data_IF_599283527632
#
_entry.id   IF_599283527632
#
_cell.length_a   1.000
_cell.length_b   1.000
_cell.length_c   1.000
_cell.angle_alpha   90.00
_cell.angle_beta   90.00
_cell.angle_gamma   90.00
#
_symmetry.space_group_name_H-M   'P 1'
#
loop_
_entity.id
_entity.type
_entity.pdbx_description
1 polymer ?
#
# COMPACT_ATOMS: atom_id res chain seq x y z
N UNK A 1 -39.70 9.49 41.27
CA UNK A 1 -39.56 7.99 40.17
C UNK A 1 -38.71 8.40 38.82
N UNK A 2 -38.00 9.56 38.85
CA UNK A 2 -37.01 10.02 37.89
C UNK A 2 -35.80 10.22 37.71
N UNK A 3 -35.05 10.24 38.99
CA UNK A 3 -33.53 10.64 39.30
C UNK A 3 -32.86 9.22 39.38
N UNK A 4 -33.44 8.29 39.38
CA UNK A 4 -32.93 6.64 39.06
C UNK A 4 -32.53 5.98 38.05
N UNK A 5 -33.26 6.59 36.88
CA UNK A 5 -32.87 5.91 35.56
C UNK A 5 -31.92 6.72 34.48
N UNK A 6 -31.60 8.30 35.24
CA UNK A 6 -29.87 8.93 34.81
C UNK A 6 -29.32 8.39 35.56
N UNK A 7 -28.92 7.95 36.43
CA UNK A 7 -27.95 7.74 37.25
C UNK A 7 -27.30 6.27 36.67
N UNK A 8 -28.41 5.26 36.21
CA UNK A 8 -27.94 3.93 35.44
C UNK A 8 -27.51 3.69 34.05
N UNK A 9 -27.58 4.87 32.99
CA UNK A 9 -27.26 5.07 31.56
C UNK A 9 -25.59 5.84 31.80
N UNK A 10 -24.89 6.73 32.76
CA UNK A 10 -24.24 7.45 33.18
C UNK A 10 -23.07 6.99 33.52
N UNK A 11 -23.40 5.47 34.23
CA UNK A 11 -22.32 5.08 34.71
C UNK A 11 -21.89 3.67 34.31
N UNK A 12 -22.44 3.52 32.70
CA UNK A 12 -22.25 2.67 31.87
C UNK A 12 -21.06 2.98 30.73
N UNK A 13 -20.64 4.72 31.01
CA UNK A 13 -19.73 5.05 29.89
C UNK A 13 -18.97 5.70 30.54
N UNK A 14 -18.38 5.33 31.81
CA UNK A 14 -17.30 5.68 32.52
C UNK A 14 -16.47 4.85 33.55
N UNK A 15 -16.42 3.34 33.15
CA UNK A 15 -16.16 2.37 33.69
C UNK A 15 -15.46 1.62 32.78
N UNK A 16 -14.32 1.64 31.69
CA UNK A 16 -13.20 0.78 31.73
C UNK A 16 -12.22 1.29 30.88
N UNK A 17 -10.97 0.43 31.30
CA UNK A 17 -10.25 0.93 31.42
C UNK A 17 -8.87 2.07 29.94
N UNK A 18 -8.46 2.73 29.88
CA UNK A 18 -6.73 3.47 29.14
C UNK A 18 -6.37 2.06 28.92
N UNK A 19 -6.36 1.86 27.39
CA UNK A 19 -5.19 1.36 26.73
C UNK A 19 -5.01 2.23 25.76
N UNK A 20 -3.50 2.96 25.52
CA UNK A 20 -3.43 3.68 24.66
C UNK A 20 -3.99 2.97 23.27
N UNK A 21 -4.06 3.50 21.98
CA UNK A 21 -4.00 3.68 20.68
C UNK A 21 -2.96 2.91 19.93
N UNK A 22 -2.95 1.65 20.14
CA UNK A 22 -2.46 0.63 18.87
C UNK A 22 -2.80 1.22 17.65
N UNK A 23 -1.48 1.91 16.89
CA UNK A 23 -1.33 2.33 15.25
C UNK A 23 -2.40 1.09 14.48
N UNK A 24 -3.29 2.05 13.64
CA UNK A 24 -4.45 1.26 12.97
C UNK A 24 -3.60 0.97 11.49
N UNK A 25 -2.01 0.52 10.97
CA UNK A 25 -1.56 -0.34 10.42
C UNK A 25 -1.85 -1.75 10.20
N UNK A 26 -2.59 -2.29 10.02
CA UNK A 26 -2.99 -3.67 9.62
C UNK A 26 -3.86 -3.49 8.22
N UNK A 27 -2.79 -3.46 7.04
CA UNK A 27 -3.20 -3.81 5.93
C UNK A 27 -4.10 -5.13 6.13
N UNK A 28 -5.48 -5.25 5.17
CA UNK A 28 -6.26 -6.39 5.31
C UNK A 28 -6.08 -7.78 4.51
N UNK A 29 -5.30 -8.42 5.74
CA UNK A 29 -5.37 -10.26 5.30
C UNK A 29 -6.67 -10.46 5.67
N UNK A 30 -7.12 -10.98 4.80
CA UNK A 30 -8.03 -11.74 4.32
C UNK A 30 -8.06 -13.08 5.37
N UNK A 31 -8.89 -13.39 5.86
CA UNK A 31 -9.10 -14.22 6.78
C UNK A 31 -9.21 -15.58 5.39
N UNK A 32 -8.71 -16.65 5.81
CA UNK A 32 -8.97 -17.76 4.99
C UNK A 32 -10.15 -18.52 5.36
N UNK A 33 -10.87 -18.66 4.22
CA UNK A 33 -12.08 -19.65 4.56
C UNK A 33 -11.83 -21.25 4.86
N UNK A 34 -12.61 -21.78 5.87
CA UNK A 34 -11.98 -22.93 5.49
C UNK A 34 -12.03 -24.12 4.66
N UNK A 35 -11.28 -24.52 3.91
CA UNK A 35 -11.88 -25.72 3.13
C UNK A 35 -11.43 -27.16 3.50
N UNK A 36 -12.90 -27.68 3.15
CA UNK A 36 -13.15 -29.10 3.14
C UNK A 36 -11.81 -30.05 3.00
N UNK A 37 -11.28 -30.63 3.67
CA UNK A 37 -10.67 -31.98 3.03
C UNK A 37 -11.47 -32.57 1.80
N UNK A 38 -10.98 -32.56 0.82
CA UNK A 38 -11.16 -33.88 -0.33
C UNK A 38 -9.75 -34.27 -0.87
N UNK A 39 -9.84 -35.24 -0.37
CA UNK A 39 -8.27 -35.86 -0.59
C UNK A 39 -7.89 -35.90 -2.04
N UNK A 40 -7.17 -35.58 -2.47
CA UNK A 40 -6.85 -36.09 -3.95
C UNK A 40 -5.89 -37.30 -3.83
N UNK A 41 -6.11 -38.54 -4.31
CA UNK A 41 -4.83 -38.83 -4.78
C UNK A 41 -3.89 -38.65 -5.70
N UNK A 42 -2.54 -39.25 -5.43
CA UNK A 42 -1.51 -38.98 -6.12
C UNK A 42 -1.68 -39.73 -7.83
N UNK A 43 -2.01 -39.39 -8.55
CA UNK A 43 -1.25 -39.40 -10.09
C UNK A 43 -0.33 -39.05 -10.53
N UNK A 44 0.94 -40.27 -10.57
CA UNK A 44 1.73 -39.96 -11.14
C UNK A 44 1.41 -40.25 -12.69
N UNK A 45 1.75 -39.04 -13.67
CA UNK A 45 1.42 -39.63 -15.02
C UNK A 45 2.40 -38.30 -15.71
N UNK A 46 3.47 -39.43 -16.43
CA UNK A 46 3.84 -39.12 -17.30
C UNK A 46 3.67 -38.66 -18.78
N UNK A 47 3.79 -37.81 -19.31
CA UNK A 47 3.55 -37.45 -20.52
C UNK A 47 4.33 -36.51 -21.25
N UNK A 48 5.41 -36.77 -22.03
CA UNK A 48 6.47 -36.37 -23.25
C UNK A 48 5.28 -36.08 -23.99
N UNK A 49 4.32 -34.81 -24.55
CA UNK A 49 3.95 -34.61 -25.74
C UNK A 49 4.74 -33.96 -25.98
N UNK A 50 5.01 -33.42 -27.69
CA UNK A 50 5.01 -32.48 -28.46
C UNK A 50 4.31 -31.63 -29.05
N UNK A 51 3.81 -31.19 -27.88
CA UNK A 51 3.04 -29.51 -27.83
C UNK A 51 3.73 -28.57 -27.39
N UNK A 52 3.73 -27.67 -28.32
CA UNK A 52 4.39 -26.20 -27.75
C UNK A 52 3.78 -25.87 -26.16
N UNK A 53 4.50 -26.12 -25.54
CA UNK A 53 4.33 -25.42 -23.96
C UNK A 53 3.20 -24.41 -23.90
N UNK A 54 2.15 -24.64 -23.81
CA UNK A 54 0.83 -23.37 -23.07
C UNK A 54 0.94 -22.72 -21.95
N UNK A 55 1.98 -21.83 -21.92
CA UNK A 55 2.65 -20.84 -20.86
C UNK A 55 0.81 -20.39 -20.32
N UNK A 56 0.12 -20.04 -20.85
CA UNK A 56 -1.49 -18.98 -20.61
C UNK A 56 -1.70 -20.24 -19.79
N UNK A 57 -2.10 -21.52 -20.01
CA UNK A 57 -2.50 -23.00 -19.24
C UNK A 57 -1.76 -23.07 -17.96
N UNK A 58 -0.41 -23.03 -18.36
CA UNK A 58 0.16 -23.07 -17.40
C UNK A 58 -0.14 -21.88 -16.10
N UNK A 59 -0.15 -20.99 -16.59
CA UNK A 59 -0.29 -19.87 -15.54
C UNK A 59 -1.49 -19.77 -14.94
N UNK A 60 -2.71 -20.20 -15.47
CA UNK A 60 -4.07 -20.32 -15.07
C UNK A 60 -4.27 -21.48 -14.16
N UNK A 61 -3.58 -22.85 -14.26
CA UNK A 61 -3.76 -23.97 -13.69
C UNK A 61 -2.91 -23.84 -12.34
N UNK A 62 -1.40 -23.89 -12.94
CA UNK A 62 -0.46 -23.44 -11.27
C UNK A 62 -0.48 -22.59 -10.78
N UNK A 63 -0.42 -21.15 -11.01
CA UNK A 63 -0.57 -20.07 -10.33
C UNK A 63 -1.80 -19.27 -9.99
N UNK A 64 -3.31 -19.91 -10.82
CA UNK A 64 -4.54 -19.58 -10.26
C UNK A 64 -4.58 -18.40 -10.58
N UNK A 65 -3.90 -17.86 -12.10
CA UNK A 65 -4.02 -16.53 -12.52
C UNK A 65 -5.60 -16.50 -13.03
N UNK A 66 -6.26 -15.68 -13.22
CA UNK A 66 -7.40 -15.09 -14.57
C UNK A 66 -6.80 -15.41 -15.97
N UNK A 67 -7.92 -15.60 -16.65
CA UNK A 67 -7.54 -15.90 -17.94
C UNK A 67 -6.45 -14.28 -18.65
N UNK A 68 -7.66 -13.30 -18.09
CA UNK A 68 -7.20 -12.13 -18.48
C UNK A 68 -5.42 -11.82 -18.10
N UNK A 69 -5.47 -12.22 -16.79
CA UNK A 69 -4.09 -11.67 -16.24
C UNK A 69 -3.12 -12.87 -17.07
N UNK A 70 -3.31 -14.10 -17.58
CA UNK A 70 -2.26 -15.08 -17.78
C UNK A 70 -2.13 -14.77 -19.81
N UNK A 71 -2.83 -14.38 -20.45
CA UNK A 71 -2.61 -13.83 -21.70
C UNK A 71 -1.69 -12.77 -21.28
N UNK A 72 -2.14 -11.20 -20.87
CA UNK A 72 -1.13 -10.70 -20.27
C UNK A 72 0.10 -11.17 -20.17
N UNK A 73 0.81 -12.02 -19.13
CA UNK A 73 1.81 -12.50 -18.44
C UNK A 73 3.12 -13.37 -19.57
N UNK A 74 1.92 -14.04 -20.50
CA UNK A 74 1.96 -15.05 -21.10
C UNK A 74 3.20 -14.10 -22.72
N UNK A 75 2.23 -12.83 -22.87
CA UNK A 75 3.17 -12.26 -24.08
C UNK A 75 4.43 -11.90 -23.15
N UNK A 76 5.07 -11.55 -22.25
CA UNK A 76 6.34 -11.44 -21.58
C UNK A 76 7.29 -12.87 -21.56
N UNK A 77 6.29 -13.99 -21.71
CA UNK A 77 7.02 -15.15 -21.46
C UNK A 77 6.86 -16.44 -22.98
N UNK A 78 6.97 -15.39 -24.10
CA UNK A 78 7.18 -15.84 -25.31
C UNK A 78 8.09 -17.11 -25.78
N UNK A 79 9.49 -16.63 -25.09
CA UNK A 79 10.65 -17.40 -25.30
C UNK A 79 10.77 -18.66 -24.28
N UNK A 80 9.67 -18.81 -23.45
CA UNK A 80 9.40 -20.64 -22.58
C UNK A 80 8.95 -21.56 -23.14
N UNK A 81 9.54 -22.45 -23.53
CA UNK A 81 9.16 -23.91 -24.25
C UNK A 81 8.86 -24.70 -23.22
N UNK A 82 9.07 -24.60 -21.75
CA UNK A 82 9.02 -26.28 -20.69
C UNK A 82 8.62 -25.28 -19.44
N UNK A 83 7.92 -26.21 -19.09
CA UNK A 83 7.55 -26.03 -17.20
C UNK A 83 8.84 -26.03 -16.18
N UNK A 84 10.02 -26.31 -16.67
CA UNK A 84 11.46 -27.11 -15.86
C UNK A 84 11.31 -25.84 -14.90
N UNK A 85 11.72 -24.62 -15.40
CA UNK A 85 12.45 -23.04 -14.58
C UNK A 85 11.68 -22.65 -13.92
N UNK A 86 10.12 -22.58 -14.27
CA UNK A 86 9.21 -21.95 -13.29
C UNK A 86 9.02 -23.42 -12.44
N UNK A 87 8.64 -24.56 -12.58
CA UNK A 87 8.38 -25.79 -11.59
C UNK A 87 9.61 -25.53 -10.49
N UNK A 88 11.02 -25.21 -10.94
CA UNK A 88 12.29 -25.21 -10.45
C UNK A 88 12.11 -23.98 -9.09
N UNK A 89 11.41 -22.47 -9.95
CA UNK A 89 11.53 -21.34 -8.86
C UNK A 89 10.18 -21.81 -7.84
N UNK A 90 8.90 -22.23 -8.42
CA UNK A 90 8.81 -22.61 -7.51
C UNK A 90 8.47 -23.60 -5.94
N UNK A 91 9.43 -24.52 -6.76
CA UNK A 91 9.96 -26.26 -5.83
C UNK A 91 10.59 -25.36 -5.03
N UNK A 92 11.51 -24.58 -5.45
CA UNK A 92 12.54 -23.71 -4.37
C UNK A 92 11.84 -22.21 -3.03
N UNK A 93 10.86 -21.63 -4.02
CA UNK A 93 10.38 -20.60 -2.67
C UNK A 93 9.64 -21.34 -1.71
N UNK A 94 8.97 -22.18 -2.37
CA UNK A 94 7.95 -22.99 -1.41
C UNK A 94 9.06 -23.53 -0.14
N UNK A 95 10.02 -24.71 -0.71
CA UNK A 95 11.12 -25.15 0.06
C UNK A 95 11.56 -24.01 1.28
N UNK A 96 12.17 -22.82 0.40
CA UNK A 96 13.15 -22.17 1.40
C UNK A 96 12.37 -21.23 1.99
N UNK A 97 10.88 -20.56 1.35
CA UNK A 97 10.16 -19.53 2.08
C UNK A 97 9.11 -19.80 2.40
N UNK A 98 8.21 -21.16 2.02
CA UNK A 98 7.07 -21.55 2.22
C UNK A 98 5.85 -20.87 1.28
N UNK A 99 6.46 -20.11 0.41
CA UNK A 99 5.26 -19.44 -0.82
C UNK A 99 4.84 -20.59 -1.66
N UNK A 100 3.25 -20.66 -1.44
CA UNK A 100 2.47 -21.25 -2.20
C UNK A 100 2.88 -20.99 -3.57
N UNK A 101 2.56 -22.05 -4.18
CA UNK A 101 2.41 -21.42 -5.90
C UNK A 101 1.22 -20.20 -6.44
N UNK A 102 0.66 -20.23 -6.02
CA UNK A 102 -1.06 -19.37 -6.12
C UNK A 102 -0.98 -17.90 -5.60
N UNK A 103 0.40 -17.55 -4.09
CA UNK A 103 0.98 -16.62 -3.92
C UNK A 103 1.93 -15.72 -5.12
N UNK A 104 2.74 -17.28 -4.95
CA UNK A 104 3.55 -16.74 -6.53
C UNK A 104 3.29 -15.99 -7.72
N UNK A 105 1.96 -16.74 -7.82
CA UNK A 105 1.06 -16.17 -9.25
C UNK A 105 0.68 -14.64 -8.97
N UNK A 106 0.81 -14.03 -7.94
CA UNK A 106 0.84 -12.55 -7.62
C UNK A 106 1.73 -11.45 -8.12
N UNK A 107 3.34 -12.38 -7.85
CA UNK A 107 4.24 -11.57 -8.02
C UNK A 107 4.19 -11.82 -9.78
N UNK A 108 4.17 -13.07 -10.50
CA UNK A 108 4.01 -13.24 -11.68
C UNK A 108 3.13 -12.10 -12.54
N UNK A 109 1.55 -11.92 -12.30
CA UNK A 109 1.17 -10.54 -12.56
C UNK A 109 1.68 -9.28 -12.20
N UNK A 110 2.96 -8.99 -11.54
CA UNK A 110 3.78 -7.91 -11.76
C UNK A 110 4.70 -7.74 -12.49
N UNK A 111 5.16 -9.31 -12.45
CA UNK A 111 6.43 -9.29 -13.42
C UNK A 111 6.29 -10.82 -13.97
N UNK A 112 6.23 -11.00 -15.20
CA UNK A 112 6.64 -12.78 -15.83
C UNK A 112 7.63 -13.39 -15.54
N UNK A 113 8.85 -12.46 -15.83
CA UNK A 113 9.89 -12.97 -16.08
C UNK A 113 10.76 -13.62 -14.82
N UNK A 114 9.96 -13.15 -13.83
CA UNK A 114 10.21 -14.00 -12.12
C UNK A 114 10.39 -15.59 -12.49
N UNK A 115 9.67 -16.39 -13.54
CA UNK A 115 9.80 -17.67 -13.45
C UNK A 115 10.84 -17.65 -14.28
N UNK A 116 11.61 -17.05 -14.49
CA UNK A 116 12.91 -17.57 -15.53
C UNK A 116 14.04 -17.43 -14.66
N UNK A 117 14.15 -16.77 -13.23
CA UNK A 117 14.99 -16.63 -12.52
C UNK A 117 16.18 -17.94 -12.84
N UNK A 118 17.30 -17.75 -12.36
CA UNK A 118 17.85 -19.05 -12.16
C UNK A 118 17.84 -19.30 -10.52
N UNK A 119 17.87 -20.22 -9.86
CA UNK A 119 17.88 -20.51 -8.40
C UNK A 119 18.89 -20.67 -8.15
N UNK A 120 19.77 -21.18 -8.33
CA UNK A 120 21.46 -21.38 -8.01
C UNK A 120 22.07 -20.10 -7.95
N UNK A 121 21.97 -19.47 -9.51
CA UNK A 121 22.83 -18.25 -9.87
C UNK A 121 22.36 -17.06 -9.34
N UNK A 122 21.31 -16.52 -8.88
CA UNK A 122 19.81 -15.59 -8.27
C UNK A 122 19.27 -15.45 -7.83
N UNK A 123 18.57 -16.74 -7.43
CA UNK A 123 17.49 -16.49 -6.21
C UNK A 123 18.21 -17.16 -4.72
N UNK A 124 18.73 -18.36 -4.97
CA UNK A 124 19.59 -18.63 -3.63
C UNK A 124 20.61 -17.79 -3.12
N UNK A 125 21.66 -17.14 -3.69
CA UNK A 125 22.18 -15.96 -3.28
C UNK A 125 21.47 -14.84 -2.81
N UNK A 126 20.57 -14.09 -3.62
CA UNK A 126 19.98 -13.14 -3.02
C UNK A 126 19.12 -13.37 -1.58
N UNK A 127 18.33 -14.34 -1.50
CA UNK A 127 17.91 -14.81 -0.24
C UNK A 127 18.81 -14.79 0.87
N UNK A 128 19.56 -15.58 0.40
CA UNK A 128 20.69 -15.85 1.43
C UNK A 128 21.29 -14.83 2.33
N UNK A 129 21.81 -13.84 1.33
CA UNK A 129 22.30 -12.20 1.27
C UNK A 129 20.81 -11.29 2.17
N UNK A 130 19.79 -11.60 2.00
CA UNK A 130 19.17 -10.95 2.91
C UNK A 130 18.41 -11.40 4.03
N UNK A 131 19.17 -12.26 4.01
CA UNK A 131 19.03 -13.27 5.49
C UNK A 131 20.12 -13.01 6.64
N UNK A 132 21.21 -12.89 5.70
CA UNK A 132 22.37 -12.07 6.13
C UNK A 132 22.46 -10.64 6.27
N UNK A 133 21.36 -10.05 6.06
CA UNK A 133 21.05 -8.40 6.19
C UNK A 133 20.16 -8.38 7.65
N UNK A 134 19.76 -9.83 8.23
CA UNK A 134 18.72 -9.85 9.04
C UNK A 134 17.15 -9.87 8.84
N UNK A 135 16.57 -10.27 7.94
CA UNK A 135 14.97 -10.36 7.57
C UNK A 135 14.94 -11.53 8.11
N UNK A 136 14.10 -11.73 8.54
CA UNK A 136 13.08 -13.16 8.78
C UNK A 136 12.51 -13.75 7.73
N UNK A 137 12.58 -14.96 7.35
CA UNK A 137 12.14 -15.73 6.56
C UNK A 137 10.32 -15.02 5.71
N UNK A 138 9.46 -14.51 6.68
CA UNK A 138 8.27 -14.08 6.08
C UNK A 138 8.54 -12.59 6.13
N UNK A 139 9.68 -11.73 6.11
CA UNK A 139 10.17 -10.66 5.37
C UNK A 139 10.50 -10.64 3.80
N UNK A 140 11.35 -11.84 3.29
CA UNK A 140 11.92 -11.80 2.59
C UNK A 140 10.43 -12.34 1.90
N UNK A 141 9.78 -13.39 2.44
CA UNK A 141 8.25 -13.86 1.36
C UNK A 141 7.63 -12.66 1.04
N UNK A 142 7.56 -12.09 1.64
CA UNK A 142 6.20 -10.35 1.52
C UNK A 142 7.26 -9.63 0.53
N UNK A 143 8.64 -9.51 0.69
CA UNK A 143 9.44 -8.43 -0.52
C UNK A 143 9.42 -9.64 -1.83
N UNK A 144 9.29 -11.01 -1.81
CA UNK A 144 9.18 -11.37 -3.32
C UNK A 144 7.18 -11.33 -3.92
N UNK A 145 6.48 -11.23 -3.20
CA UNK A 145 5.28 -10.95 -3.31
C UNK A 145 5.15 -9.69 -4.07
N UNK A 146 5.93 -8.29 -3.23
CA UNK A 146 5.61 -7.31 -3.76
C UNK A 146 6.75 -6.60 -4.99
N UNK A 147 7.90 -6.92 -4.69
CA UNK A 147 8.94 -6.89 -5.41
C UNK A 147 9.78 -7.91 -6.23
N UNK A 148 8.67 -8.54 -7.16
CA UNK A 148 9.10 -9.33 -7.71
C UNK A 148 10.45 -9.25 -8.84
N UNK A 149 10.25 -7.90 -9.51
CA UNK A 149 11.21 -7.19 -9.92
C UNK A 149 12.91 -7.70 -9.79
N UNK A 150 13.22 -7.85 -8.83
CA UNK A 150 14.30 -7.67 -8.14
C UNK A 150 14.45 -9.32 -7.68
N UNK A 151 14.30 -10.23 -8.10
CA UNK A 151 14.31 -11.55 -8.03
C UNK A 151 14.96 -12.53 -9.73
N UNK A 152 14.40 -11.34 -10.70
CA UNK A 152 14.75 -12.14 -11.94
C UNK A 152 15.75 -11.32 -13.06
N UNK A 153 15.32 -10.13 -13.01
CA UNK A 153 16.65 -8.81 -13.63
C UNK A 153 17.60 -8.56 -12.85
N UNK A 154 18.78 -8.36 -13.13
CA UNK A 154 19.61 -7.40 -13.37
C UNK A 154 18.69 -6.28 -12.00
N UNK A 155 18.37 -6.37 -10.64
CA UNK A 155 18.17 -5.13 -10.12
C UNK A 155 19.72 -4.75 -10.81
N UNK A 156 19.66 -3.56 -10.91
CA UNK A 156 20.74 -2.50 -11.53
C UNK A 156 21.62 -2.87 -10.62
N UNK A 157 22.82 -3.74 -10.73
CA UNK A 157 24.08 -3.78 -9.83
C UNK A 157 23.86 -3.35 -8.21
N UNK A 158 22.76 -3.91 -7.96
CA UNK A 158 23.23 -3.26 -6.41
C UNK A 158 22.83 -4.28 -5.45
N UNK A 159 22.69 -5.35 -5.61
CA UNK A 159 22.57 -6.35 -4.33
C UNK A 159 23.49 -7.81 -5.29
N UNK A 160 24.87 -7.72 -5.90
CA UNK A 160 25.91 -8.32 -6.07
C UNK A 160 26.17 -8.51 -4.67
N UNK A 161 26.99 -9.93 -4.15
CA UNK A 161 28.15 -9.77 -2.80
C UNK A 161 29.00 -8.51 -2.73
N UNK A 162 29.12 -8.20 -3.25
CA UNK A 162 30.11 -6.76 -3.86
C UNK A 162 29.38 -5.48 -3.19
N UNK A 163 28.12 -5.42 -3.69
CA UNK A 163 27.36 -4.62 -3.48
C UNK A 163 26.21 -4.14 -1.98
N UNK A 164 26.13 -5.72 -1.41
CA UNK A 164 25.49 -6.29 -0.01
C UNK A 164 27.02 -5.56 0.93
N UNK A 165 27.67 -5.70 0.83
CA UNK A 165 29.09 -5.24 1.48
C UNK A 165 28.88 -3.82 1.75
N UNK A 166 29.30 -3.08 0.14
CA UNK A 166 29.49 -1.75 -0.10
C UNK A 166 28.19 -0.56 0.11
N UNK A 167 27.12 -1.24 -0.34
CA UNK A 167 25.98 -0.35 -0.20
C UNK A 167 24.88 -1.13 0.76
N UNK A 168 24.50 -2.27 0.36
CA UNK A 168 23.57 -2.75 1.63
C UNK A 168 23.46 -2.67 2.92
N UNK A 169 24.81 -3.26 3.47
CA UNK A 169 24.90 -3.18 4.83
C UNK A 169 25.04 -1.96 5.46
N UNK A 170 26.53 -1.02 4.74
CA UNK A 170 26.44 0.48 5.29
C UNK A 170 25.13 1.19 5.27
N UNK A 171 24.14 1.34 4.45
CA UNK A 171 22.55 2.01 4.63
C UNK A 171 22.08 1.25 5.24
N UNK A 172 21.94 0.07 5.76
CA UNK A 172 21.49 -0.44 7.06
C UNK A 172 21.69 -0.41 8.38
N UNK A 173 23.32 -0.18 8.54
CA UNK A 173 24.04 0.41 9.59
C UNK A 173 23.55 1.99 9.81
N UNK A 174 23.70 2.47 8.45
CA UNK A 174 23.12 4.19 8.76
C UNK A 174 21.87 4.19 9.25
N UNK A 175 20.58 3.72 8.63
CA UNK A 175 19.76 3.96 9.03
C UNK A 175 19.28 3.74 10.59
N UNK A 176 19.42 2.81 10.73
CA UNK A 176 19.51 2.00 12.62
C UNK A 176 20.24 3.21 13.28
N UNK A 177 21.22 4.24 13.38
CA UNK A 177 21.28 5.37 13.79
C UNK A 177 20.07 6.25 13.89
N UNK A 178 19.15 5.84 13.24
CA UNK A 178 17.62 6.83 13.42
C UNK A 178 16.25 5.96 13.55
N UNK A 179 16.71 4.71 14.10
CA UNK A 179 15.77 3.65 14.28
C UNK A 179 14.71 2.69 13.38
N UNK A 180 15.47 3.51 12.17
CA UNK A 180 15.03 2.35 11.35
C UNK A 180 15.51 1.18 11.08
N UNK A 181 14.82 -0.37 11.34
CA UNK A 181 15.37 -1.09 11.22
C UNK A 181 14.85 -1.86 9.74
N UNK A 182 15.93 -2.96 9.30
CA UNK A 182 15.47 -3.35 7.95
C UNK A 182 14.17 -3.84 7.98
N UNK A 183 13.52 -4.73 9.26
CA UNK A 183 12.08 -5.15 8.58
C UNK A 183 11.25 -3.84 9.05
N UNK A 184 11.50 -2.74 9.07
CA UNK A 184 10.27 -1.35 8.80
C UNK A 184 10.90 -1.07 7.52
N UNK A 185 11.62 -1.36 7.03
CA UNK A 185 11.81 -1.11 5.51
C UNK A 185 11.47 -1.63 4.81
N UNK A 186 11.61 -3.02 4.65
CA UNK A 186 11.28 -4.15 4.05
C UNK A 186 10.01 -4.51 3.62
N UNK A 187 9.35 -3.99 5.06
CA UNK A 187 7.84 -4.60 4.92
C UNK A 187 6.95 -3.60 4.42
N UNK A 188 6.95 -2.13 4.01
CA UNK A 188 6.12 -0.97 3.64
C UNK A 188 5.80 -0.95 2.23
N UNK A 189 6.48 -0.71 1.66
CA UNK A 189 6.97 -0.94 0.23
C UNK A 189 7.93 -0.66 -0.73
N UNK A 190 7.39 -1.07 -1.93
CA UNK A 190 8.75 -0.77 -2.97
C UNK A 190 9.93 0.63 -3.29
N UNK A 191 9.63 1.00 -2.41
CA UNK A 191 9.98 2.60 -2.47
C UNK A 191 10.97 2.09 -1.26
N UNK A 192 10.50 1.84 0.05
CA UNK A 192 11.06 1.83 1.03
C UNK A 192 12.34 0.88 0.93
N UNK A 193 12.42 -0.40 0.07
CA UNK A 193 13.27 -1.45 -0.17
C UNK A 193 14.23 -1.37 -0.93
N UNK A 194 13.82 0.31 -1.86
CA UNK A 194 14.94 0.66 -2.86
C UNK A 194 15.99 1.72 -2.07
N UNK A 195 15.35 1.85 -0.59
CA UNK A 195 16.67 2.59 -0.14
C UNK A 195 18.05 1.54 0.14
N UNK A 196 17.87 0.21 0.97
CA UNK A 196 18.74 -0.29 0.65
C UNK A 196 19.70 -0.70 -0.28
N UNK A 197 19.32 -0.17 -1.52
CA UNK A 197 20.47 0.15 -2.50
C UNK A 197 20.72 1.33 -3.40
N UNK A 198 20.15 2.15 -2.59
CA UNK A 198 20.37 3.69 -2.65
C UNK A 198 21.93 3.97 -2.52
N UNK A 199 22.75 4.48 -3.39
CA UNK A 199 24.03 4.98 -3.25
C UNK A 199 24.35 6.00 -1.66
N UNK A 200 25.24 5.54 -0.92
CA UNK A 200 24.71 5.86 0.95
C UNK A 200 25.12 7.57 0.75
N UNK A 201 26.19 8.09 -0.52
CA UNK A 201 25.71 9.30 0.07
C UNK A 201 24.56 9.76 -0.33
N UNK A 202 23.70 9.98 -1.35
CA UNK A 202 22.30 10.01 -1.79
C UNK A 202 21.62 9.65 -0.17
N UNK A 203 21.69 8.72 -0.14
CA UNK A 203 20.93 8.25 0.81
C UNK A 203 21.07 9.47 2.50
N UNK A 204 22.10 9.65 2.71
CA UNK A 204 22.68 10.97 3.95
C UNK A 204 22.35 11.91 3.20
N UNK A 205 22.35 12.78 1.97
CA UNK A 205 21.62 13.54 1.71
C UNK A 205 20.03 13.73 1.86
N UNK A 206 19.20 12.68 1.91
CA UNK A 206 18.35 12.66 1.33
C UNK A 206 17.31 12.63 2.95
N UNK A 207 18.36 12.03 4.40
CA UNK A 207 18.14 12.29 5.55
C UNK A 207 18.28 13.53 6.01
N UNK A 208 19.40 14.32 5.56
CA UNK A 208 19.22 15.77 5.94
C UNK A 208 18.32 16.60 5.20
N UNK A 209 17.95 16.28 4.11
CA UNK A 209 16.59 16.92 3.25
C UNK A 209 15.79 16.80 4.08
N UNK A 210 15.23 15.53 4.93
CA UNK A 210 14.33 15.23 5.97
C UNK A 210 14.24 15.83 6.82
N UNK A 211 15.51 16.38 7.33
CA UNK A 211 15.84 17.48 8.20
C UNK A 211 15.39 19.09 8.06
N UNK A 212 15.69 19.17 6.93
CA UNK A 212 15.39 20.44 6.53
C UNK A 212 13.90 20.88 6.40
N UNK A 213 13.06 19.80 6.26
CA UNK A 213 11.83 19.80 6.43
C UNK A 213 11.60 20.18 7.64
N UNK A 214 12.29 19.78 8.70
CA UNK A 214 11.80 19.85 10.12
C UNK A 214 11.20 18.69 11.25
N UNK A 215 11.28 17.72 10.56
CA UNK A 215 11.20 16.01 10.23
C UNK A 215 11.77 15.85 11.43
N UNK A 216 11.84 15.34 12.51
CA UNK A 216 12.56 14.51 13.25
C UNK A 216 13.17 12.96 12.94
N UNK A 217 13.67 13.04 12.92
CA UNK A 217 14.46 11.70 12.61
C UNK A 217 14.23 10.70 13.00
N UNK A 218 14.15 11.42 14.42
CA UNK A 218 14.28 9.90 15.26
C UNK A 218 12.31 9.28 15.82
N UNK A 219 12.13 9.50 14.65
CA UNK A 219 10.21 9.22 14.90
C UNK A 219 10.14 8.52 13.91
N UNK A 220 8.87 7.62 13.89
CA UNK A 220 8.12 7.09 12.67
C UNK A 220 7.97 7.57 11.65
N UNK A 221 7.55 9.31 11.69
CA UNK A 221 7.96 10.07 10.09
C UNK A 221 8.82 9.98 9.70
N UNK A 222 10.01 9.23 9.75
CA UNK A 222 11.24 9.68 9.07
C UNK A 222 11.07 8.11 7.82
N UNK A 223 10.24 6.98 8.44
CA UNK A 223 9.97 6.21 7.94
C UNK A 223 9.22 6.29 6.46
N UNK A 224 8.46 7.31 6.62
CA UNK A 224 7.12 8.06 5.92
C UNK A 224 7.56 8.79 4.72
N UNK A 225 8.69 9.78 5.33
CA UNK A 225 9.31 10.82 4.90
C UNK A 225 10.17 10.84 3.58
N UNK A 226 11.26 9.50 4.08
CA UNK A 226 12.77 9.71 3.69
C UNK A 226 12.24 8.94 2.01
N UNK A 227 11.50 8.15 1.95
CA UNK A 227 11.16 7.65 0.19
C UNK A 227 10.73 8.43 -0.06
N UNK A 228 10.33 9.55 -0.09
CA UNK A 228 9.07 10.21 -0.66
C UNK A 228 10.39 11.50 -1.20
N UNK A 229 11.07 11.78 -0.13
CA UNK A 229 12.41 12.60 0.06
C UNK A 229 13.65 12.20 -1.30
N UNK A 230 13.58 11.30 -0.91
CA UNK A 230 14.67 10.34 -1.81
C UNK A 230 14.93 10.30 -2.91
N UNK A 231 13.45 9.66 -3.48
CA UNK A 231 12.87 9.85 -5.20
C UNK A 231 12.32 11.05 -5.43
N UNK A 232 12.00 12.02 -5.21
CA UNK A 232 11.55 13.01 -6.02
C UNK A 232 12.53 14.30 -5.53
N UNK A 233 13.09 15.07 -6.90
CA UNK A 233 13.98 15.76 -6.88
C UNK A 233 13.53 17.23 -6.43
N UNK A 234 14.48 17.82 -6.13
CA UNK A 234 14.61 19.06 -5.51
C UNK A 234 13.67 20.31 -6.04
N UNK A 235 14.02 20.44 -7.01
CA UNK A 235 13.10 21.26 -8.13
C UNK A 235 11.20 20.71 -8.05
N UNK A 236 10.84 19.47 -8.60
CA UNK A 236 9.77 19.17 -8.24
C UNK A 236 9.10 19.26 -7.04
N UNK A 237 9.98 19.05 -5.59
CA UNK A 237 9.50 19.24 -4.28
C UNK A 237 9.43 20.99 -4.11
N UNK A 238 10.08 21.60 -4.77
CA UNK A 238 10.01 22.91 -4.76
C UNK A 238 8.67 23.53 -5.53
N UNK A 239 8.67 23.04 -6.41
CA UNK A 239 7.41 23.84 -7.23
C UNK A 239 6.07 22.57 -6.83
N UNK A 240 5.65 21.62 -6.15
CA UNK A 240 4.84 21.59 -5.50
C UNK A 240 4.24 22.53 -4.11
N UNK A 241 5.78 23.00 -3.46
CA UNK A 241 6.00 23.79 -2.41
C UNK A 241 5.09 25.38 -3.23
N UNK A 242 5.54 25.66 -3.67
CA UNK A 242 5.41 27.02 -4.49
C UNK A 242 3.58 26.73 -4.57
N UNK A 243 3.31 25.67 -5.49
CA UNK A 243 1.61 25.59 -5.87
C UNK A 243 0.80 26.11 -4.76
N UNK A 244 1.35 25.20 -3.44
CA UNK A 244 0.59 25.24 -2.09
C UNK A 244 0.87 26.76 -1.75
N UNK A 245 1.89 27.43 -1.63
CA UNK A 245 1.43 28.70 -1.42
C UNK A 245 1.00 29.46 -2.75
N UNK A 246 0.76 29.41 -3.55
CA UNK A 246 0.05 29.94 -5.01
C UNK A 246 -1.65 30.07 -4.37
N UNK A 247 -2.07 28.59 -3.64
CA UNK A 247 -3.03 28.91 -3.13
C UNK A 247 -3.60 29.32 -2.05
N UNK A 248 -2.66 29.84 -1.29
CA UNK A 248 -2.79 30.50 0.00
C UNK A 248 -2.38 29.70 1.48
N UNK A 249 -1.35 28.94 1.19
CA UNK A 249 -0.92 28.08 2.82
C UNK A 249 0.50 28.96 2.64
N UNK A 250 1.29 28.85 3.70
CA UNK A 250 2.01 29.83 4.20
C UNK A 250 3.39 28.99 4.11
N UNK A 251 4.45 29.06 4.37
CA UNK A 251 5.55 28.27 4.52
C UNK A 251 5.41 27.48 5.89
N UNK A 252 4.63 27.76 6.55
CA UNK A 252 4.71 27.33 8.11
C UNK A 252 3.52 25.88 7.91
N UNK A 253 2.99 26.49 6.86
CA UNK A 253 1.61 25.86 6.82
C UNK A 253 1.95 24.22 6.09
N UNK A 254 2.84 24.43 4.97
CA UNK A 254 3.24 23.40 3.69
C UNK A 254 4.34 22.66 4.57
N UNK A 255 5.41 23.30 5.63
CA UNK A 255 6.32 22.49 6.18
C UNK A 255 5.38 21.67 7.66
N UNK A 256 4.44 22.30 8.09
CA UNK A 256 3.54 21.28 8.90
C UNK A 256 2.82 20.21 8.49
N UNK A 257 1.87 20.50 7.15
CA UNK A 257 1.31 19.55 6.27
C UNK A 257 2.74 18.14 6.02
N UNK A 258 3.97 18.70 5.48
CA UNK A 258 5.28 17.82 5.48
C UNK A 258 5.30 16.82 6.41
N UNK A 259 5.34 17.65 7.76
CA UNK A 259 5.48 16.97 8.87
C UNK A 259 4.58 16.01 9.60
N UNK A 260 3.30 16.32 9.11
CA UNK A 260 2.00 15.35 9.70
C UNK A 260 1.98 14.31 8.45
N UNK A 261 1.59 14.51 7.22
CA UNK A 261 1.63 14.13 6.04
C UNK A 261 2.96 14.14 4.70
N UNK A 262 4.20 13.51 4.93
CA UNK A 262 4.76 13.86 3.74
C UNK A 262 4.58 13.45 2.55
N UNK A 263 3.56 12.32 2.63
CA UNK A 263 3.05 11.33 1.53
C UNK A 263 2.48 12.51 0.45
N UNK A 264 1.73 13.62 0.82
CA UNK A 264 0.98 14.62 0.12
C UNK A 264 2.48 15.58 -0.75
N UNK A 265 3.41 15.76 -0.54
CA UNK A 265 4.19 15.98 -1.50
C UNK A 265 5.14 14.92 -2.41
N UNK A 266 4.15 14.08 -2.63
CA UNK A 266 4.96 13.19 -3.51
C UNK A 266 3.57 12.74 -4.39
N UNK A 267 2.41 13.18 -4.35
CA UNK A 267 1.00 13.36 -5.31
C UNK A 267 2.03 14.62 -6.67
N UNK A 268 1.17 13.93 -7.53
CA UNK A 268 0.85 14.75 -9.04
C UNK A 268 0.46 16.27 -8.69
N UNK A 269 1.12 17.24 -9.25
CA UNK A 269 0.66 18.41 -8.88
C UNK A 269 -1.10 18.63 -9.52
N UNK A 270 -1.69 17.34 -10.60
CA UNK A 270 -3.16 17.78 -11.36
C UNK A 270 -4.25 16.98 -9.45
N UNK A 271 -3.37 15.88 -9.27
CA UNK A 271 -4.56 14.97 -7.87
C UNK A 271 -4.11 16.26 -6.69
N UNK A 272 -3.01 17.09 -6.03
CA UNK A 272 -2.92 18.26 -4.77
C UNK A 272 -4.00 18.88 -5.34
N UNK A 273 -3.84 19.56 -6.75
CA UNK A 273 -4.72 20.82 -6.84
C UNK A 273 -6.05 20.39 -7.22
N UNK A 274 -6.72 19.39 -7.74
CA UNK A 274 -7.86 18.67 -7.75
C UNK A 274 -8.13 18.17 -5.95
N UNK A 275 -7.78 17.30 -5.26
CA UNK A 275 -7.98 17.58 -4.35
C UNK A 275 -8.07 18.77 -3.25
N UNK A 276 -7.53 20.23 -3.34
CA UNK A 276 -7.66 21.07 -2.45
C UNK A 276 -8.83 21.90 -3.36
N UNK A 277 -9.39 22.00 -5.00
CA UNK A 277 -10.04 22.94 -5.00
C UNK A 277 -11.81 21.98 -4.95
N UNK A 278 -11.04 20.69 -4.52
CA UNK A 278 -12.97 19.84 -3.86
C UNK A 278 -12.93 20.57 -2.70
N UNK A 279 -11.61 19.95 -1.87
CA UNK A 279 -11.66 20.33 -0.42
C UNK A 279 -12.34 22.14 -0.24
N UNK A 280 -11.81 23.14 -0.72
CA UNK A 280 -11.53 24.69 -0.46
C UNK A 280 -12.90 24.82 -1.38
N UNK A 281 -13.19 24.44 -2.54
CA UNK A 281 -14.74 25.25 -3.04
C UNK A 281 -15.25 24.44 -3.56
N UNK A 282 -15.55 23.18 -3.47
CA UNK A 282 -16.80 22.49 -3.38
C UNK A 282 -17.38 22.26 -1.99
N UNK A 283 -16.28 22.12 -1.13
CA UNK A 283 -16.84 21.44 0.55
C UNK A 283 -16.85 22.89 1.28
N UNK A 284 -15.88 23.68 1.08
CA UNK A 284 -15.94 25.43 1.57
C UNK A 284 -15.02 24.95 3.43
N UNK A 285 -13.81 24.24 3.18
CA UNK A 285 -13.01 24.13 3.89
C UNK A 285 -11.86 25.20 3.98
N UNK A 286 -11.00 25.88 4.55
CA UNK A 286 -10.58 27.00 5.08
C UNK A 286 -8.73 25.98 5.16
N UNK A 287 -7.99 26.82 4.71
CA UNK A 287 -6.49 26.28 5.07
C UNK A 287 -6.39 25.98 6.71
N UNK A 288 -6.53 26.78 7.65
CA UNK A 288 -6.12 26.38 8.59
C UNK A 288 -6.64 25.49 9.48
N UNK A 289 -8.27 24.94 8.75
CA UNK A 289 -8.61 23.83 8.83
C UNK A 289 -7.96 22.54 8.77
N UNK A 290 -7.82 22.81 7.20
CA UNK A 290 -7.18 21.66 6.06
C UNK A 290 -5.44 21.36 6.77
N UNK A 291 -4.67 22.42 7.15
CA UNK A 291 -3.29 22.25 7.59
C UNK A 291 -2.92 21.14 8.68
N UNK A 292 -4.17 21.35 9.92
CA UNK A 292 -3.57 20.37 11.19
C UNK A 292 -3.78 18.58 10.33
N UNK A 293 -4.82 18.47 9.39
CA UNK A 293 -5.56 17.40 8.98
C UNK A 293 -5.07 17.10 7.13
N UNK A 294 -3.63 17.00 6.86
CA UNK A 294 -3.33 16.96 5.48
C UNK A 294 -3.81 15.64 5.26
N UNK A 295 -4.32 14.52 5.85
CA UNK A 295 -4.87 13.01 5.67
C UNK A 295 -6.00 13.16 4.91
N UNK A 296 -6.62 14.54 4.81
CA UNK A 296 -7.43 14.79 3.86
C UNK A 296 -7.09 14.77 2.26
N UNK A 297 -6.41 15.64 2.13
CA UNK A 297 -5.77 15.45 0.95
C UNK A 297 -5.15 13.86 0.24
N UNK A 298 -4.96 12.98 0.71
CA UNK A 298 -4.58 11.97 0.64
C UNK A 298 -5.51 10.94 0.17
N UNK A 299 -7.04 11.15 0.18
CA UNK A 299 -8.00 10.79 0.44
C UNK A 299 -8.12 10.90 -1.51
N UNK A 300 -8.74 9.58 -1.98
CA UNK A 300 -9.88 10.09 -3.47
C UNK A 300 -10.81 10.66 -3.38
N UNK A 301 -10.82 11.65 -4.01
CA UNK A 301 -12.32 12.61 -3.97
C UNK A 301 -13.16 11.73 -4.68
N UNK A 302 -12.82 10.98 -5.36
CA UNK A 302 -14.26 10.65 -6.67
C UNK A 302 -14.63 9.03 -6.02
N UNK A 303 -13.81 8.71 -4.81
CA UNK A 303 -14.28 7.15 -4.54
C UNK A 303 -14.35 7.32 -3.19
N UNK A 304 -14.03 8.22 -2.14
CA UNK A 304 -14.30 8.47 -0.73
C UNK A 304 -14.77 9.67 -0.46
N UNK A 305 -14.18 11.00 -0.84
CA UNK A 305 -14.79 11.89 -0.24
C UNK A 305 -16.21 12.38 -0.81
N UNK A 306 -16.31 12.50 -2.09
CA UNK A 306 -17.59 12.51 -2.95
C UNK A 306 -18.83 12.07 -2.75
N UNK A 307 -18.39 10.46 -2.61
CA UNK A 307 -19.89 9.70 -2.16
C UNK A 307 -20.09 9.56 -0.90
N UNK A 308 -18.88 10.00 -0.05
CA UNK A 308 -19.52 10.31 1.61
C UNK A 308 -20.41 11.63 1.73
N UNK A 309 -19.72 12.71 1.33
CA UNK A 309 -20.42 13.73 0.84
C UNK A 309 -21.99 13.88 0.55
N UNK A 310 -21.81 13.25 -0.39
CA UNK A 310 -23.63 12.82 -1.24
C UNK A 310 -23.96 12.19 -0.26
N UNK A 311 -23.82 10.99 -0.17
CA UNK A 311 -24.83 10.48 1.12
C UNK A 311 -25.40 10.79 2.03
N UNK A 312 -24.01 11.83 3.03
CA UNK A 312 -24.63 12.63 3.99
C UNK A 312 -25.81 14.18 3.66
N UNK A 313 -25.41 14.59 2.32
CA UNK A 313 -26.23 15.63 2.03
C UNK A 313 -27.77 14.68 1.62
N UNK A 314 -27.74 13.52 1.08
CA UNK A 314 -28.75 12.88 1.01
C UNK A 314 -29.82 12.74 2.22
N UNK A 315 -28.79 12.25 3.00
CA UNK A 315 -29.72 11.83 4.75
C UNK A 315 -30.52 13.00 5.59
N UNK A 316 -29.48 14.44 5.34
CA UNK A 316 -29.77 15.71 6.13
C UNK A 316 -30.70 15.77 4.91
N UNK A 317 -30.79 16.29 3.83
CA UNK A 317 -32.24 16.70 3.16
C UNK A 317 -33.41 15.58 3.39
N UNK A 318 -33.44 14.24 4.20
CA UNK A 318 -34.31 13.46 4.15
C UNK A 318 -34.60 13.90 5.88
N UNK A 319 -33.97 14.43 6.71
CA UNK A 319 -34.27 14.51 7.89
C UNK A 319 -33.25 13.68 8.76
N UNK A 320 -32.91 12.55 8.45
CA UNK A 320 -32.10 11.82 8.95
C UNK A 320 -31.22 12.01 9.81
N UNK A 321 -30.35 13.04 9.30
CA UNK A 321 -29.18 13.09 10.53
C UNK A 321 -29.65 14.69 11.61
N UNK A 322 -29.80 14.28 12.64
CA UNK A 322 -30.08 14.92 13.66
C UNK A 322 -28.80 16.37 14.00
N UNK A 323 -27.55 16.50 13.75
CA UNK A 323 -26.54 16.78 14.20
C UNK A 323 -25.57 17.21 12.72
N UNK A 324 -24.96 18.20 13.23
CA UNK A 324 -24.06 18.52 12.23
C UNK A 324 -22.40 18.06 12.60
N UNK A 325 -22.13 17.59 11.61
CA UNK A 325 -20.90 16.65 11.26
C UNK A 325 -19.61 17.21 10.95
N UNK A 326 -18.67 16.67 11.99
CA UNK A 326 -17.40 17.52 11.37
C UNK A 326 -16.73 16.46 9.74
N UNK A 327 -16.61 17.32 8.92
CA UNK A 327 -15.59 16.55 7.91
C UNK A 327 -15.04 16.00 7.87
N UNK A 328 -13.59 16.14 8.92
CA UNK A 328 -12.38 15.62 9.03
C UNK A 328 -13.52 14.21 9.70
N UNK A 329 -14.03 14.02 10.55
CA UNK A 329 -15.06 12.51 11.07
C UNK A 329 -15.34 11.78 9.86
N UNK A 330 -15.66 12.40 9.02
CA UNK A 330 -16.60 11.52 8.45
C UNK A 330 -15.83 11.07 7.43
N UNK A 331 -14.37 11.64 6.59
CA UNK A 331 -13.71 11.83 5.92
C UNK A 331 -12.88 10.23 6.10
N UNK A 332 -12.48 10.49 7.49
CA UNK A 332 -11.50 9.55 8.37
C UNK A 332 -11.81 8.58 8.18
N UNK A 333 -13.45 7.93 8.89
CA UNK A 333 -14.10 6.74 9.06
C UNK A 333 -13.30 5.69 7.98
N UNK A 334 -12.90 4.39 8.71
CA UNK A 334 -13.14 3.16 8.24
C UNK A 334 -14.19 2.95 7.21
N UNK A 335 -14.08 2.22 5.89
CA UNK A 335 -15.75 2.02 4.84
C UNK A 335 -16.03 1.10 5.84
N UNK A 336 -15.78 0.07 6.63
CA UNK A 336 -16.41 -0.76 7.35
C UNK A 336 -17.45 0.09 7.95
N UNK A 337 -17.23 0.80 8.87
CA UNK A 337 -17.51 1.94 10.32
C UNK A 337 -18.39 2.64 9.42
N UNK A 338 -18.09 3.90 8.31
CA UNK A 338 -18.59 4.38 7.68
C UNK A 338 -20.33 3.85 7.35
N UNK A 339 -20.04 2.55 6.70
CA UNK A 339 -21.45 1.61 6.02
C UNK A 339 -22.29 1.60 7.23
N UNK A 340 -21.70 0.93 8.52
CA UNK A 340 -22.44 0.85 9.50
C UNK A 340 -23.14 2.03 10.48
N UNK A 341 -22.79 2.74 10.51
CA UNK A 341 -23.13 4.03 11.11
C UNK A 341 -23.95 5.05 9.92
N UNK A 342 -23.84 4.60 8.33
CA UNK A 342 -24.15 6.12 7.74
C UNK A 342 -24.85 5.47 6.65
N UNK A 343 -25.10 4.18 5.99
CA UNK A 343 -25.55 3.37 4.84
C UNK A 343 -26.67 2.05 5.88
N UNK A 344 -26.47 1.27 6.37
CA UNK A 344 -27.30 0.58 6.64
C UNK A 344 -28.28 0.65 7.68
N UNK A 345 -28.26 1.87 8.81
CA UNK A 345 -29.67 2.37 9.24
C UNK A 345 -30.69 2.78 8.52
N UNK A 346 -30.27 3.37 7.47
CA UNK A 346 -31.40 3.96 6.55
C UNK A 346 -31.53 3.16 5.54
N UNK A 347 -30.92 2.23 4.75
CA UNK A 347 -30.95 1.41 3.70
C UNK A 347 -32.76 1.42 3.67
N UNK A 348 -33.44 0.78 4.58
CA UNK A 348 -34.93 0.96 4.51
C UNK A 348 -36.01 2.29 4.18
N UNK A 349 -34.94 3.17 4.77
CA UNK A 349 -35.63 4.52 4.54
C UNK A 349 -35.50 5.62 3.31
N UNK A 350 -34.35 5.21 2.64
CA UNK A 350 -34.38 5.51 1.45
C UNK A 350 -33.82 4.71 0.48
N UNK A 351 -34.84 4.10 0.02
CA UNK A 351 -34.51 3.46 -1.41
C UNK A 351 -33.30 2.83 -2.10
N UNK A 352 -32.48 2.14 -2.64
CA UNK A 352 -31.42 2.32 -3.57
C UNK A 352 -30.21 2.88 -2.67
N UNK A 353 -30.11 3.48 -1.44
CA UNK A 353 -29.17 4.52 -0.68
C UNK A 353 -27.86 3.19 -1.15
N UNK A 354 -27.78 2.60 -0.62
CA UNK A 354 -26.54 1.80 -0.16
C UNK A 354 -26.24 1.18 -1.70
N UNK A 355 -26.86 0.43 -2.63
CA UNK A 355 -26.23 0.01 -4.42
C UNK A 355 -25.77 1.32 -4.80
N UNK A 356 -26.34 2.73 -4.57
CA UNK A 356 -25.99 3.87 -4.83
C UNK A 356 -24.62 4.37 -4.31
N UNK A 357 -24.34 4.49 -3.23
CA UNK A 357 -23.27 4.48 -2.66
C UNK A 357 -22.02 3.78 -2.79
N UNK A 358 -22.29 2.59 -2.85
CA UNK A 358 -21.28 1.74 -3.46
C UNK A 358 -21.19 1.98 -4.62
N UNK A 359 -21.85 2.04 -6.02
CA UNK A 359 -21.86 2.47 -6.96
C UNK A 359 -20.79 3.79 -7.22
N UNK A 360 -21.31 4.92 -6.68
CA UNK A 360 -19.98 5.60 -6.57
C UNK A 360 -18.87 5.71 -5.74
N UNK A 361 -18.64 4.84 -4.79
CA UNK A 361 -17.46 4.10 -4.23
C UNK A 361 -16.89 3.49 -5.36
N UNK A 362 -17.28 3.19 -6.27
CA UNK A 362 -16.21 2.40 -7.67
C UNK A 362 -15.80 3.33 -8.29
N UNK A 363 -16.43 4.71 -8.57
CA UNK A 363 -16.34 5.43 -9.29
C UNK A 363 -16.64 5.18 -10.57
N UNK A 364 -16.48 6.06 -11.79
CA UNK A 364 -16.71 5.67 -13.60
C UNK A 364 -15.40 4.87 -14.13
N UNK A 365 -15.22 4.09 -14.35
CA UNK A 365 -14.21 3.30 -14.84
C UNK A 365 -13.61 4.48 -15.55
N UNK A 366 -12.49 4.75 -15.54
CA UNK A 366 -11.50 5.63 -16.64
C UNK A 366 -11.58 5.08 -17.77
N UNK A 367 -13.20 5.52 -19.06
CA UNK A 367 -12.41 5.47 -20.22
C UNK A 367 -11.06 6.15 -20.60
N UNK A 368 -10.18 4.67 -21.07
CA UNK A 368 -8.96 4.73 -21.44
C UNK A 368 -8.81 5.60 -22.07
N UNK A 369 -7.12 6.26 -21.71
CA UNK A 369 -6.28 7.24 -22.74
C UNK A 369 -5.12 7.03 -21.78
N UNK A 370 -3.98 6.14 -22.35
CA UNK A 370 -2.79 6.34 -22.35
C UNK A 370 -2.29 6.46 -21.37
#
# INVERSE_FOLDING_TARGET
>A
MVAFHLRATLSRILRSPSRLPTSPYALPLFSPHRHSLLSYSAAAAAASSSGSFAVEDYLVSRLGLTPAQAHKAAAKLSHLRSSAKPEAVLAYLDSTLGIPAADVGRAVVIEPRFLCAKVEKTLAPRIADLHDLGLSRDEIARLVALAPGSFHSRWHNSILSADLDKIARPNVAFLRQYDLNISDIAGASLYHTRLLTMNPELLKEAVQRVEELGINCGTRMLRQALPVVAFTDRDVLAKKMQLLHNIGFSKDDVLTLAKKQPIVLALSEQKLQGNLDFLMNDVGLEVPYIVPRPVLLKYSVERRLLPRRWLLKVLKEKGLLKFELDYYVTASMAEKEFVEKFVHPFKNHVPGLANDYASKCLGKAADGVA
#
